data_IF_451666925995
#
_entry.id   IF_451666925995
#
_cell.length_a   1.000
_cell.length_b   1.000
_cell.length_c   1.000
_cell.angle_alpha   90.00
_cell.angle_beta   90.00
_cell.angle_gamma   90.00
#
_symmetry.space_group_name_H-M   'P 1'
#
loop_
_entity.id
_entity.type
_entity.pdbx_description
1 polymer ?
#
# COMPACT_ATOMS: atom_id res chain seq x y z
N UNK A 1 9.44 40.19 -35.72
CA UNK A 1 9.56 39.46 -34.46
C UNK A 1 8.65 38.17 -34.60
N UNK A 2 9.35 37.35 -34.74
CA UNK A 2 8.52 35.92 -34.59
C UNK A 2 8.32 35.85 -32.87
N UNK A 3 7.19 35.55 -32.29
CA UNK A 3 6.98 35.03 -31.28
C UNK A 3 7.49 33.59 -31.05
N UNK A 4 8.52 33.16 -30.43
CA UNK A 4 8.09 31.68 -29.97
C UNK A 4 6.97 31.67 -29.11
N UNK A 5 6.58 30.89 -29.47
CA UNK A 5 5.38 30.35 -29.05
C UNK A 5 6.27 29.03 -28.16
N UNK A 6 6.51 29.18 -27.02
CA UNK A 6 7.03 28.53 -26.19
C UNK A 6 6.00 27.08 -25.97
N UNK A 7 6.08 25.25 -26.28
CA UNK A 7 5.65 24.57 -26.02
C UNK A 7 5.93 24.53 -24.69
N UNK A 8 5.18 24.38 -23.95
CA UNK A 8 5.27 23.98 -22.33
C UNK A 8 4.89 22.63 -22.39
N UNK A 9 5.74 22.05 -22.43
CA UNK A 9 5.67 20.56 -22.43
C UNK A 9 4.73 20.56 -21.04
N UNK A 10 3.49 19.48 -21.51
CA UNK A 10 2.37 18.68 -20.42
C UNK A 10 3.24 18.41 -19.10
N UNK A 11 2.93 18.69 -17.81
CA UNK A 11 3.43 17.96 -16.97
C UNK A 11 3.13 16.64 -16.62
N UNK A 12 4.17 15.74 -16.39
CA UNK A 12 3.56 14.63 -15.91
C UNK A 12 2.56 13.89 -15.24
N UNK A 13 1.49 12.82 -15.31
CA UNK A 13 0.21 12.70 -14.77
C UNK A 13 0.88 12.64 -13.65
N UNK A 14 1.87 12.01 -12.75
CA UNK A 14 1.80 11.88 -11.37
C UNK A 14 2.03 13.51 -11.06
N UNK A 15 2.64 14.23 -11.31
CA UNK A 15 2.98 15.65 -10.69
C UNK A 15 1.32 16.05 -11.00
N UNK A 16 0.50 15.88 -11.75
CA UNK A 16 -0.85 16.54 -12.00
C UNK A 16 -2.06 16.17 -11.01
N UNK A 17 -1.62 14.70 -10.65
CA UNK A 17 -2.49 14.54 -9.51
C UNK A 17 -2.06 14.99 -8.24
N UNK A 18 -0.35 14.79 -7.72
CA UNK A 18 -0.21 15.58 -6.57
C UNK A 18 -0.95 16.87 -6.75
N UNK A 19 -0.78 17.56 -7.72
CA UNK A 19 -1.28 19.22 -7.45
C UNK A 19 -2.83 19.18 -7.29
N UNK A 20 -3.65 18.65 -8.14
CA UNK A 20 -5.18 18.17 -7.60
C UNK A 20 -4.96 17.51 -6.32
N UNK A 21 -4.55 16.55 -5.58
CA UNK A 21 -4.53 16.57 -4.25
C UNK A 21 -4.23 17.53 -3.12
N UNK A 22 -3.19 18.16 -3.60
CA UNK A 22 -2.85 19.50 -3.22
C UNK A 22 -4.03 20.76 -2.90
N UNK A 23 -4.33 20.42 -3.99
CA UNK A 23 -5.71 21.51 -4.18
C UNK A 23 -7.27 21.25 -3.24
N UNK A 24 -7.12 19.51 -3.56
CA UNK A 24 -8.48 19.61 -2.49
C UNK A 24 -8.36 19.71 -1.28
N UNK A 25 -6.75 19.37 -0.72
CA UNK A 25 -6.27 19.27 0.58
C UNK A 25 -5.28 20.08 1.16
N UNK A 26 -5.85 21.63 1.27
CA UNK A 26 -4.90 22.48 1.35
C UNK A 26 -3.76 22.37 2.46
N UNK A 27 -3.54 21.73 3.25
CA UNK A 27 -2.94 21.04 4.16
C UNK A 27 -3.39 19.37 4.04
N UNK A 28 -2.19 18.73 4.66
CA UNK A 28 -2.22 17.23 4.84
C UNK A 28 -3.26 16.95 6.11
N UNK A 29 -3.03 17.47 6.98
CA UNK A 29 -4.39 17.17 7.82
C UNK A 29 -5.72 17.10 7.70
N UNK A 30 -5.69 17.72 6.26
CA UNK A 30 -7.27 17.09 5.37
C UNK A 30 -7.52 15.97 4.52
N UNK A 31 -6.35 15.08 4.38
CA UNK A 31 -6.52 13.86 3.38
C UNK A 31 -7.13 12.47 4.75
N UNK A 32 -8.18 12.24 4.00
CA UNK A 32 -8.89 11.64 4.32
C UNK A 32 -10.17 11.80 5.53
N UNK A 33 -10.59 13.05 4.66
CA UNK A 33 -11.76 13.58 5.67
C UNK A 33 -11.58 14.16 7.06
N UNK A 34 -9.87 14.07 7.49
CA UNK A 34 -9.45 14.25 8.72
C UNK A 34 -9.90 15.71 9.49
N UNK A 35 -10.55 16.59 8.60
CA UNK A 35 -10.87 18.20 8.57
C UNK A 35 -10.21 18.62 9.80
N UNK A 36 -8.50 18.41 9.12
CA UNK A 36 -7.35 19.39 10.04
C UNK A 36 -7.46 19.06 11.09
N UNK A 37 -7.50 17.77 11.68
CA UNK A 37 -7.20 16.76 12.67
C UNK A 37 -5.82 16.56 12.34
N UNK A 38 -4.87 16.43 12.91
CA UNK A 38 -3.60 15.86 13.27
C UNK A 38 -3.83 14.34 13.35
N UNK A 39 -3.71 13.15 13.06
CA UNK A 39 -3.79 11.51 13.16
C UNK A 39 -2.65 10.61 12.12
N UNK A 40 -1.92 10.21 13.59
CA UNK A 40 -1.27 9.09 12.71
C UNK A 40 -1.79 8.46 12.49
N UNK A 41 -1.77 8.06 10.86
CA UNK A 41 -3.05 7.07 10.17
C UNK A 41 -2.24 6.42 8.74
N UNK A 42 -2.37 5.34 8.65
CA UNK A 42 -1.67 4.91 7.36
C UNK A 42 -2.24 5.61 6.20
N UNK A 43 -3.52 5.83 5.87
CA UNK A 43 -3.58 6.69 4.59
C UNK A 43 -3.44 7.86 4.39
N UNK A 44 -3.14 8.81 4.80
CA UNK A 44 -2.29 10.36 4.78
C UNK A 44 -0.95 9.70 4.66
N UNK A 45 -0.53 9.08 5.44
CA UNK A 45 1.06 8.37 4.92
C UNK A 45 1.36 7.92 3.98
N UNK A 46 0.66 7.06 3.59
CA UNK A 46 0.70 6.34 2.10
C UNK A 46 0.76 7.45 0.84
N UNK A 47 -0.09 8.34 1.23
CA UNK A 47 -0.39 9.29 0.22
C UNK A 47 0.51 10.42 -0.08
N UNK A 48 1.10 11.01 1.31
CA UNK A 48 1.97 11.68 1.72
C UNK A 48 3.66 11.36 0.96
N UNK A 49 3.67 9.57 1.34
CA UNK A 49 4.46 8.78 0.65
C UNK A 49 4.84 9.09 -1.07
N UNK A 50 3.82 8.36 -1.33
CA UNK A 50 3.59 8.93 -3.18
C UNK A 50 4.16 9.92 -3.32
N UNK A 51 3.30 10.90 -2.68
CA UNK A 51 4.03 12.33 -3.22
C UNK A 51 5.23 13.07 -3.21
N UNK A 52 5.83 12.38 -1.44
CA UNK A 52 7.22 12.88 -1.85
C UNK A 52 8.28 12.13 -2.59
N UNK A 53 7.76 10.54 -3.10
CA UNK A 53 8.46 9.70 -4.07
C UNK A 53 8.21 10.51 -5.50
N UNK A 54 7.24 11.15 -5.65
CA UNK A 54 7.38 12.63 -7.28
C UNK A 54 7.92 13.61 -6.88
N UNK A 55 8.46 14.10 -5.90
CA UNK A 55 9.20 15.22 -5.46
C UNK A 55 10.91 14.50 -5.30
N UNK A 56 11.04 13.52 -5.16
CA UNK A 56 12.68 12.73 -5.29
C UNK A 56 12.71 12.58 -6.91
N UNK A 57 11.84 12.34 -7.85
CA UNK A 57 11.99 11.77 -9.09
C UNK A 57 12.16 13.18 -9.90
N UNK A 58 11.75 14.53 -9.54
CA UNK A 58 11.12 15.34 -10.95
C UNK A 58 11.85 16.82 -9.85
N UNK A 59 11.85 16.69 -8.47
CA UNK A 59 12.21 18.35 -8.56
C UNK A 59 13.43 18.73 -7.53
N UNK A 60 13.31 17.91 -6.48
CA UNK A 60 14.79 17.79 -5.82
C UNK A 60 14.69 18.85 -4.97
N UNK A 61 14.32 20.20 -5.01
CA UNK A 61 14.16 21.44 -4.13
C UNK A 61 13.38 21.82 -2.77
N UNK A 62 14.50 22.24 -1.69
CA UNK A 62 13.69 22.34 -1.01
C UNK A 62 12.82 23.06 -0.69
N UNK A 63 12.76 24.23 -1.67
CA UNK A 63 11.82 24.99 -1.82
C UNK A 63 10.71 24.94 -2.48
N UNK A 64 10.58 23.61 -3.14
CA UNK A 64 9.04 22.62 -3.63
C UNK A 64 8.16 22.59 -2.34
N UNK A 65 6.83 23.31 -3.08
CA UNK A 65 5.67 22.70 -2.09
C UNK A 65 5.30 21.64 -1.80
N UNK A 66 5.77 20.79 -2.60
CA UNK A 66 5.13 19.39 -2.35
C UNK A 66 6.25 19.08 -1.06
N UNK A 67 7.74 18.92 -1.37
CA UNK A 67 8.38 18.61 -0.26
C UNK A 67 8.05 19.96 1.40
N UNK A 68 7.38 21.03 1.03
CA UNK A 68 6.84 21.47 2.07
C UNK A 68 5.44 21.00 2.65
N UNK A 69 4.78 20.85 2.06
CA UNK A 69 3.72 20.19 2.64
C UNK A 69 3.59 18.59 2.85
N UNK A 70 4.65 17.76 2.64
CA UNK A 70 4.48 16.59 2.99
C UNK A 70 5.41 17.00 5.14
N UNK A 71 6.32 17.33 4.49
CA UNK A 71 7.72 17.67 5.76
C UNK A 71 6.59 18.40 6.89
N UNK A 72 5.95 19.18 6.70
CA UNK A 72 4.55 20.12 7.82
C UNK A 72 3.79 19.40 8.15
N UNK A 73 3.56 18.24 7.73
CA UNK A 73 2.51 17.07 8.52
C UNK A 73 3.36 16.16 9.22
N UNK A 74 4.60 16.19 8.95
CA UNK A 74 5.52 15.11 9.70
C UNK A 74 6.03 15.94 10.94
N UNK A 75 6.28 17.21 10.34
CA UNK A 75 6.54 18.18 11.78
C UNK A 75 5.86 18.35 13.33
N UNK A 76 4.60 18.60 12.79
CA UNK A 76 4.06 18.62 13.65
C UNK A 76 3.45 17.49 14.18
N UNK A 77 3.31 16.27 13.80
CA UNK A 77 2.88 15.22 14.13
C UNK A 77 4.23 14.40 14.86
N UNK A 78 5.25 14.98 15.24
CA UNK A 78 6.20 14.07 15.13
C UNK A 78 6.98 15.47 16.39
N UNK A 79 7.10 15.19 17.85
CA UNK A 79 7.73 16.39 18.32
C UNK A 79 8.77 16.28 18.39
N UNK A 80 10.13 17.47 18.95
CA UNK A 80 11.20 17.71 19.41
C UNK A 80 11.91 16.15 19.70
N UNK A 81 11.37 15.09 20.43
CA UNK A 81 11.83 13.87 21.23
C UNK A 81 11.77 12.78 19.93
N UNK A 82 10.84 12.85 18.97
CA UNK A 82 10.76 11.65 18.09
C UNK A 82 9.24 11.14 18.37
N UNK A 83 8.79 11.45 19.45
CA UNK A 83 7.54 10.93 20.06
C UNK A 83 6.24 11.55 18.96
N UNK A 84 5.75 10.07 18.92
CA UNK A 84 5.08 10.85 17.16
C UNK A 84 3.30 10.96 18.70
N UNK A 85 2.19 12.15 18.11
CA UNK A 85 1.36 12.13 18.59
C UNK A 85 0.17 10.91 18.60
N UNK A 86 -0.56 10.53 19.65
CA UNK A 86 -1.26 9.78 20.10
C UNK A 86 -1.16 8.08 19.68
N UNK A 87 0.14 8.42 19.33
CA UNK A 87 0.28 6.20 18.44
C UNK A 87 0.78 6.20 20.12
N UNK A 88 0.35 4.75 20.38
CA UNK A 88 0.87 4.06 21.22
C UNK A 88 1.28 2.32 20.97
N UNK A 89 2.57 2.30 21.33
CA UNK A 89 2.85 0.80 20.96
C UNK A 89 1.91 -0.43 21.31
N UNK A 90 1.21 -0.42 22.14
CA UNK A 90 0.47 -1.42 22.66
C UNK A 90 -0.66 -1.65 22.29
N UNK A 91 -1.05 -0.70 21.24
CA UNK A 91 -1.84 -1.28 20.43
C UNK A 91 -1.51 -2.37 18.95
N UNK A 92 -0.07 -2.40 19.07
CA UNK A 92 0.87 -2.81 18.04
C UNK A 92 -0.30 -3.29 16.61
N UNK A 93 -1.03 -2.00 16.16
CA UNK A 93 -1.38 -1.83 14.85
C UNK A 93 -0.36 -1.59 13.96
N UNK A 94 -0.48 -2.65 12.95
CA UNK A 94 0.52 -2.52 11.65
C UNK A 94 0.43 -0.93 11.18
N UNK A 95 -0.82 -0.57 11.18
CA UNK A 95 -1.47 0.44 10.11
C UNK A 95 -0.21 1.59 10.70
N UNK A 96 -0.19 1.49 11.60
CA UNK A 96 0.75 2.60 12.54
C UNK A 96 2.36 2.61 11.97
N UNK A 97 2.71 1.83 11.66
CA UNK A 97 4.28 1.57 10.72
C UNK A 97 3.81 1.95 9.56
N UNK A 98 3.09 1.95 8.99
CA UNK A 98 3.14 2.45 7.26
C UNK A 98 3.67 3.91 7.42
N UNK A 99 3.12 4.62 7.97
CA UNK A 99 3.33 6.19 7.52
C UNK A 99 5.09 6.74 7.90
N UNK A 100 5.63 5.63 8.88
CA UNK A 100 7.02 5.50 9.10
C UNK A 100 8.08 4.93 7.93
N UNK A 101 7.63 4.84 7.14
CA UNK A 101 8.22 4.76 5.25
C UNK A 101 8.64 6.04 4.72
N UNK A 102 8.03 7.18 5.37
CA UNK A 102 8.27 8.21 4.46
C UNK A 102 9.33 9.11 5.27
N UNK A 103 9.45 8.60 6.59
CA UNK A 103 10.49 9.25 7.35
C UNK A 103 12.35 9.05 7.07
N UNK A 104 12.41 7.94 6.60
CA UNK A 104 13.49 7.65 5.76
C UNK A 104 14.17 8.44 4.84
N UNK A 105 13.07 9.35 4.08
CA UNK A 105 13.29 10.20 3.33
C UNK A 105 13.52 11.40 3.92
N UNK A 106 12.60 11.76 4.26
CA UNK A 106 12.71 12.96 5.55
C UNK A 106 13.91 13.44 6.12
N UNK A 107 14.52 12.20 6.90
CA UNK A 107 15.14 12.14 7.49
C UNK A 107 16.91 12.17 6.82
N UNK A 108 16.59 11.93 5.44
CA UNK A 108 17.87 11.88 4.35
C UNK A 108 18.04 13.13 3.83
N UNK A 109 16.85 13.94 4.00
CA UNK A 109 16.47 14.99 3.00
C UNK A 109 16.99 16.69 4.30
N UNK A 110 16.66 16.05 5.88
CA UNK A 110 16.41 17.34 6.48
C UNK A 110 17.43 17.06 7.42
N UNK A 111 18.07 15.80 8.08
CA UNK A 111 18.88 15.59 8.89
C UNK A 111 18.22 15.66 10.25
N UNK A 112 16.87 15.93 10.54
CA UNK A 112 16.38 15.97 11.79
C UNK A 112 15.84 15.25 12.41
N UNK A 113 17.17 14.52 13.93
CA UNK A 113 16.61 13.36 14.33
C UNK A 113 15.54 12.66 15.07
N UNK A 114 14.55 13.83 15.21
CA UNK A 114 13.27 13.23 15.40
C UNK A 114 12.64 12.51 15.00
N UNK A 115 12.78 12.07 13.50
CA UNK A 115 12.61 11.54 12.84
C UNK A 115 12.92 10.14 12.49
N UNK A 116 14.50 10.05 12.62
CA UNK A 116 15.34 8.91 13.15
C UNK A 116 14.83 8.13 14.85
N UNK A 117 14.43 9.23 15.61
CA UNK A 117 13.83 8.80 16.94
C UNK A 117 12.15 7.89 16.66
N UNK A 118 11.50 8.37 16.17
CA UNK A 118 10.51 8.00 15.66
C UNK A 118 10.99 6.57 14.73
N UNK A 119 11.36 6.28 14.13
CA UNK A 119 11.62 5.48 13.12
C UNK A 119 11.86 4.06 14.41
N UNK A 120 13.27 4.30 15.31
CA UNK A 120 13.51 3.65 16.20
C UNK A 120 12.53 2.83 17.26
N UNK A 121 11.08 3.94 17.32
CA UNK A 121 10.40 3.27 18.08
C UNK A 121 9.54 2.70 17.69
N UNK A 122 9.32 2.92 16.36
CA UNK A 122 8.19 2.11 14.93
C UNK A 122 8.63 0.57 15.04
N UNK A 123 10.26 0.60 14.76
CA UNK A 123 10.78 -0.88 14.32
C UNK A 123 10.70 -1.50 15.77
N UNK A 124 11.10 -0.99 17.45
CA UNK A 124 10.79 -1.36 18.37
C UNK A 124 9.90 -2.10 18.32
N UNK A 125 8.66 -1.83 17.75
CA UNK A 125 7.42 -2.29 17.87
C UNK A 125 6.76 -3.49 16.82
N UNK A 126 7.69 -3.36 15.78
CA UNK A 126 7.92 -4.78 15.17
C UNK A 126 8.73 -5.73 15.78
N UNK A 127 9.67 -5.73 16.46
CA UNK A 127 10.59 -6.69 17.45
C UNK A 127 9.51 -6.78 18.29
N UNK A 128 8.90 -6.39 18.87
CA UNK A 128 7.76 -6.97 19.91
C UNK A 128 6.39 -7.23 19.82
N UNK A 129 5.98 -7.07 18.13
CA UNK A 129 4.56 -7.25 17.75
C UNK A 129 4.24 -8.95 18.06
N UNK A 130 3.03 -8.87 18.55
CA UNK A 130 2.62 -9.98 18.91
C UNK A 130 2.26 -10.84 17.55
N UNK A 131 2.59 -12.14 17.79
CA UNK A 131 2.36 -13.36 16.61
C UNK A 131 1.64 -14.84 16.89
N UNK A 132 1.30 -15.27 15.72
CA UNK A 132 0.22 -16.38 16.01
C UNK A 132 1.54 -17.71 16.79
N UNK A 133 0.55 -18.86 16.31
CA UNK A 133 2.01 -19.96 16.99
C UNK A 133 2.48 -20.01 15.78
N UNK A 134 2.13 -20.00 14.87
CA UNK A 134 3.16 -20.23 13.66
C UNK A 134 4.53 -18.84 13.43
N UNK A 135 4.09 -18.21 14.21
CA UNK A 135 5.40 -17.03 13.98
C UNK A 135 4.70 -15.76 13.05
N UNK A 136 3.36 -15.84 12.82
CA UNK A 136 2.64 -14.28 11.81
C UNK A 136 2.73 -13.25 12.70
N UNK A 137 2.68 -12.06 12.52
CA UNK A 137 2.58 -11.00 12.68
C UNK A 137 0.88 -10.82 12.95
N UNK A 138 0.16 -10.69 14.27
CA UNK A 138 -0.64 -10.40 14.21
C UNK A 138 -0.90 -8.54 13.82
N UNK A 139 -2.21 -8.91 13.17
CA UNK A 139 -2.98 -7.41 12.37
C UNK A 139 -2.88 -5.96 13.49
N UNK A 140 -3.48 -6.41 14.48
CA UNK A 140 -3.67 -5.63 15.94
C UNK A 140 -3.59 -6.15 16.89
N UNK A 141 -3.45 -5.09 17.81
CA UNK A 141 -3.48 -5.83 19.12
C UNK A 141 -5.16 -6.53 19.44
N UNK A 142 -6.10 -5.46 18.98
CA UNK A 142 -7.23 -6.31 19.10
C UNK A 142 -7.64 -7.13 18.21
N UNK A 143 -7.25 -7.82 17.26
CA UNK A 143 -7.52 -9.02 16.41
C UNK A 143 -6.43 -10.13 16.77
N UNK A 144 -6.43 -10.21 18.01
CA UNK A 144 -5.56 -12.22 17.98
C UNK A 144 -5.67 -12.84 17.08
N UNK A 145 -4.43 -13.23 16.97
CA UNK A 145 -4.27 -14.99 15.75
C UNK A 145 -4.76 -14.73 14.36
N UNK A 146 -4.84 -12.76 13.97
CA UNK A 146 -4.59 -12.51 12.92
C UNK A 146 -4.10 -12.36 12.22
N UNK A 147 -3.89 -12.69 11.38
CA UNK A 147 -3.00 -12.40 9.50
C UNK A 147 -3.96 -11.57 9.03
N UNK A 148 -4.18 -10.54 8.72
CA UNK A 148 -4.66 -9.63 7.28
C UNK A 148 -3.43 -9.23 6.10
N UNK A 149 -3.78 -9.18 4.47
CA UNK A 149 -2.72 -9.23 3.72
C UNK A 149 -2.48 -7.62 3.35
N UNK A 150 -3.29 -6.82 4.52
CA UNK A 150 -2.89 -5.46 4.55
C UNK A 150 -2.03 -5.22 4.97
N UNK A 151 -1.90 -5.87 6.52
CA UNK A 151 -0.49 -6.30 7.70
C UNK A 151 1.07 -6.05 6.30
N UNK A 152 0.86 -6.86 6.06
CA UNK A 152 2.06 -7.14 4.82
C UNK A 152 2.61 -6.05 4.38
N UNK A 153 1.50 -5.25 3.75
CA UNK A 153 1.73 -3.60 2.88
C UNK A 153 2.26 -2.63 4.41
N UNK A 154 1.98 -2.76 5.59
CA UNK A 154 1.69 -1.82 6.39
C UNK A 154 2.97 -1.85 6.96
N UNK A 155 3.85 -3.25 7.20
CA UNK A 155 5.06 -3.42 8.16
C UNK A 155 5.85 -3.74 6.98
N UNK A 156 6.07 -4.68 6.29
CA UNK A 156 7.32 -5.26 5.82
C UNK A 156 8.25 -4.48 5.09
N UNK A 157 7.69 -3.51 3.87
CA UNK A 157 8.61 -2.19 3.51
C UNK A 157 9.46 -1.68 4.25
N UNK A 158 8.63 -1.38 5.79
CA UNK A 158 9.46 -0.30 6.33
C UNK A 158 10.76 -1.16 7.28
N UNK A 159 10.01 -2.64 7.66
CA UNK A 159 11.07 -3.19 8.20
C UNK A 159 12.27 -4.02 7.62
N UNK A 160 11.77 -3.97 6.12
CA UNK A 160 13.06 -4.08 5.18
C UNK A 160 14.11 -3.12 5.26
N UNK A 161 13.64 -1.79 4.50
CA UNK A 161 14.41 -0.82 4.56
C UNK A 161 15.00 -0.09 5.93
N UNK A 162 14.62 -0.30 7.07
CA UNK A 162 15.04 0.30 8.04
C UNK A 162 16.08 -0.72 8.75
N UNK A 163 16.46 -2.31 8.73
CA UNK A 163 16.92 -3.43 8.73
C UNK A 163 18.14 -2.82 7.69
N UNK A 164 18.08 -2.39 6.00
CA UNK A 164 19.07 -2.21 5.63
C UNK A 164 20.17 -1.11 5.80
N UNK A 165 19.20 -0.52 6.68
CA UNK A 165 19.80 1.14 7.07
C UNK A 165 20.41 1.24 8.36
N UNK A 166 20.05 0.23 9.23
CA UNK A 166 20.50 0.72 10.54
C UNK A 166 20.63 -0.61 11.81
N UNK A 167 20.48 -1.68 11.27
CA UNK A 167 20.69 -2.93 12.02
C UNK A 167 22.15 -2.95 11.58
N UNK A 168 23.14 -2.96 12.18
CA UNK A 168 24.38 -3.22 11.80
C UNK A 168 25.09 -4.68 12.12
N UNK A 169 24.64 -5.27 12.82
CA UNK A 169 24.69 -6.81 13.21
C UNK A 169 24.23 -7.60 12.02
N UNK A 170 24.87 -8.18 11.32
CA UNK A 170 25.05 -9.31 10.50
C UNK A 170 23.88 -10.39 10.89
N UNK A 171 23.90 -11.11 12.25
CA UNK A 171 23.32 -12.19 12.47
C UNK A 171 21.59 -11.38 13.09
N UNK A 172 21.46 -10.04 13.58
CA UNK A 172 20.19 -9.80 13.64
C UNK A 172 19.91 -9.10 12.31
N UNK A 173 20.55 -9.22 11.32
CA UNK A 173 19.74 -8.86 10.01
C UNK A 173 19.44 -9.35 9.58
N UNK A 174 20.22 -10.75 9.15
CA UNK A 174 19.40 -11.81 8.44
C UNK A 174 18.47 -12.62 9.19
N UNK A 175 18.28 -12.50 10.60
CA UNK A 175 16.96 -12.55 11.33
C UNK A 175 15.64 -12.14 11.10
N UNK A 176 16.18 -10.47 10.93
CA UNK A 176 14.96 -10.09 10.42
C UNK A 176 14.79 -10.30 8.52
N UNK A 177 15.55 -10.25 7.81
CA UNK A 177 15.22 -10.61 6.29
C UNK A 177 14.63 -12.63 6.41
N UNK A 178 15.08 -13.19 7.55
CA UNK A 178 14.16 -14.55 7.54
C UNK A 178 12.76 -14.36 8.15
N UNK A 179 12.64 -13.27 8.55
CA UNK A 179 11.01 -13.10 9.49
C UNK A 179 10.18 -12.21 8.72
N UNK A 180 10.89 -11.28 7.50
CA UNK A 180 10.03 -10.40 5.99
C UNK A 180 9.85 -11.89 5.65
N UNK A 181 10.57 -12.78 5.15
CA UNK A 181 10.15 -13.89 4.41
C UNK A 181 9.28 -14.86 4.58
N UNK A 182 9.14 -14.78 5.92
CA UNK A 182 8.26 -15.55 7.10
C UNK A 182 6.99 -15.25 6.91
N UNK A 183 6.69 -13.77 7.32
CA UNK A 183 5.33 -13.28 7.07
C UNK A 183 4.92 -13.27 5.87
N UNK A 184 5.41 -13.29 4.65
CA UNK A 184 4.85 -13.36 3.30
C UNK A 184 4.55 -14.74 2.95
N UNK A 185 5.31 -15.21 3.10
CA UNK A 185 5.19 -16.81 3.42
C UNK A 185 4.07 -18.04 4.31
N UNK A 186 3.71 -16.96 5.22
CA UNK A 186 2.65 -17.85 5.82
C UNK A 186 1.25 -17.06 5.71
N UNK A 187 1.15 -15.73 5.28
CA UNK A 187 0.26 -15.18 4.77
C UNK A 187 -0.29 -15.87 3.15
N UNK A 188 0.77 -15.98 2.33
CA UNK A 188 0.44 -16.91 1.09
C UNK A 188 0.09 -18.28 1.58
N UNK A 189 0.84 -19.26 2.30
CA UNK A 189 0.13 -20.25 2.83
C UNK A 189 -1.12 -20.27 3.08
N UNK A 190 -1.54 -19.59 3.86
CA UNK A 190 -2.68 -19.77 4.91
C UNK A 190 -3.59 -18.95 4.19
N UNK A 191 -3.37 -17.98 3.22
CA UNK A 191 -4.67 -17.06 2.50
C UNK A 191 -4.69 -17.51 1.31
N UNK A 192 -3.61 -18.76 0.58
CA UNK A 192 -4.07 -19.17 -0.73
C UNK A 192 -5.49 -20.07 -0.90
N UNK A 193 -6.25 -19.95 -1.77
CA UNK A 193 -7.49 -20.61 -1.83
C UNK A 193 -7.22 -21.40 -3.10
N UNK A 194 -6.94 -22.72 -2.80
CA UNK A 194 -6.12 -23.74 -4.15
C UNK A 194 -7.18 -23.71 -5.07
N UNK A 195 -8.68 -23.62 -5.20
CA UNK A 195 -9.45 -23.45 -6.41
C UNK A 195 -9.40 -22.30 -7.09
N UNK A 196 -9.39 -20.83 -6.72
CA UNK A 196 -8.85 -19.96 -7.60
C UNK A 196 -7.83 -19.49 -7.97
N UNK A 197 -6.78 -20.05 -6.86
CA UNK A 197 -5.10 -19.01 -6.63
C UNK A 197 -5.57 -18.11 -6.12
N UNK A 198 -6.22 -17.63 -5.96
CA UNK A 198 -6.59 -15.85 -5.48
C UNK A 198 -6.25 -15.91 -3.78
N UNK A 199 -5.81 -15.23 -3.10
CA UNK A 199 -5.83 -15.05 -1.54
C UNK A 199 -6.96 -14.49 -0.77
N UNK A 200 -7.27 -15.20 -0.30
CA UNK A 200 -8.06 -14.42 1.28
C UNK A 200 -7.61 -13.46 1.93
N UNK A 201 -8.96 -12.36 2.29
CA UNK A 201 -8.76 -10.97 2.91
C UNK A 201 -7.66 -11.25 3.98
N UNK A 202 -7.53 -12.34 4.95
CA UNK A 202 -7.16 -12.49 5.68
C UNK A 202 -7.18 -14.14 6.25
N UNK A 203 -6.18 -14.29 7.40
CA UNK A 203 -6.67 -16.04 8.27
C UNK A 203 -6.22 -15.60 9.74
N UNK A 204 -7.14 -16.51 10.21
CA UNK A 204 -7.48 -16.24 11.64
C UNK A 204 -6.67 -17.77 12.07
N UNK A 205 -5.44 -18.06 13.02
CA UNK A 205 -4.97 -19.13 13.19
C UNK A 205 -5.62 -19.73 13.95
N UNK A 206 -6.52 -19.04 14.80
CA UNK A 206 -7.25 -19.76 16.34
C UNK A 206 -8.36 -20.38 15.35
N UNK A 207 -9.01 -19.84 13.88
CA UNK A 207 -10.00 -20.36 13.78
C UNK A 207 -11.49 -19.98 14.68
N UNK A 208 -11.44 -19.24 15.49
CA UNK A 208 -12.27 -18.67 16.28
C UNK A 208 -12.97 -17.58 15.70
N UNK A 209 -12.39 -16.78 15.16
CA UNK A 209 -13.55 -15.27 14.70
C UNK A 209 -14.87 -16.00 13.61
N UNK A 210 -16.05 -15.48 13.81
CA UNK A 210 -17.23 -16.05 13.30
C UNK A 210 -17.08 -15.70 11.91
N UNK A 211 -16.35 -15.19 11.22
CA UNK A 211 -16.01 -14.44 9.51
C UNK A 211 -14.95 -15.32 8.91
N UNK A 212 -14.46 -16.44 10.28
CA UNK A 212 -13.23 -17.55 9.15
C UNK A 212 -14.08 -19.07 9.22
N UNK A 213 -13.38 -19.46 8.10
CA UNK A 213 -13.66 -20.73 8.39
C UNK A 213 -12.96 -21.75 9.09
N UNK A 214 -14.13 -22.32 9.65
CA UNK A 214 -13.65 -23.54 11.31
C UNK A 214 -12.73 -24.29 10.50
N UNK A 215 -12.11 -24.66 9.30
CA UNK A 215 -11.20 -25.93 8.86
C UNK A 215 -9.76 -25.07 9.05
N UNK A 216 -10.12 -24.02 7.79
CA UNK A 216 -8.62 -23.40 7.51
C UNK A 216 -8.15 -22.13 7.56
N UNK A 217 -9.22 -21.46 8.39
CA UNK A 217 -9.42 -20.39 8.95
C UNK A 217 -9.11 -19.07 7.98
N UNK A 218 -9.40 -19.64 7.10
CA UNK A 218 -9.58 -18.31 5.95
C UNK A 218 -11.07 -17.32 6.08
N UNK A 219 -10.82 -16.28 5.49
CA UNK A 219 -12.16 -15.38 5.17
C UNK A 219 -13.13 -15.75 4.13
N UNK A 220 -14.18 -15.29 3.76
CA UNK A 220 -14.89 -16.10 2.98
C UNK A 220 -14.61 -15.81 1.10
N UNK A 221 -13.74 -14.36 1.47
CA UNK A 221 -13.69 -13.89 0.06
C UNK A 221 -12.14 -13.55 -0.82
N UNK A 222 -11.94 -13.50 -1.84
CA UNK A 222 -10.41 -12.43 -2.03
C UNK A 222 -10.93 -10.90 -2.26
N UNK A 223 -11.15 -10.24 -1.37
CA UNK A 223 -11.13 -8.51 -1.58
C UNK A 223 -10.17 -8.21 -2.27
N UNK A 224 -10.57 -7.53 -3.39
CA UNK A 224 -9.64 -6.44 -4.18
C UNK A 224 -8.35 -5.92 -3.77
N UNK A 225 -8.73 -5.03 -3.15
CA UNK A 225 -7.66 -4.57 -2.04
C UNK A 225 -6.81 -5.28 -1.13
N UNK A 226 -7.36 -5.83 -0.55
CA UNK A 226 -5.99 -6.65 0.41
C UNK A 226 -5.41 -7.78 -0.52
N UNK A 227 -5.98 -8.22 -1.72
CA UNK A 227 -4.63 -8.98 -2.41
C UNK A 227 -3.57 -7.67 -3.43
N UNK A 228 -4.42 -6.39 -3.54
CA UNK A 228 -3.25 -5.57 -3.89
C UNK A 228 -2.40 -4.69 -3.24
N UNK A 229 -3.16 -4.87 -1.72
CA UNK A 229 -1.95 -4.59 -0.94
C UNK A 229 -1.12 -5.45 -0.68
N UNK A 230 -1.14 -6.73 -0.31
CA UNK A 230 0.19 -8.21 -0.87
C UNK A 230 0.90 -7.53 -1.94
N UNK A 231 0.50 -7.93 -3.21
CA UNK A 231 0.98 -7.57 -4.33
C UNK A 231 1.98 -6.55 -3.87
N UNK A 232 1.63 -5.07 -3.49
CA UNK A 232 2.22 -3.85 -3.05
C UNK A 232 3.63 -4.28 -2.77
N UNK A 233 3.19 -4.74 -1.59
CA UNK A 233 4.32 -5.48 -0.26
C UNK A 233 5.49 -6.33 -1.02
N UNK A 234 5.36 -7.04 -1.94
CA UNK A 234 5.75 -8.04 -2.38
C UNK A 234 6.89 -7.13 -3.41
N UNK A 235 6.26 -5.91 -4.42
CA UNK A 235 7.27 -5.93 -5.34
C UNK A 235 8.19 -4.47 -4.72
N UNK A 236 7.52 -3.81 -3.58
CA UNK A 236 7.98 -3.01 -2.52
C UNK A 236 9.88 -3.04 -1.81
N UNK A 237 9.28 -4.89 -1.29
CA UNK A 237 10.32 -5.04 -0.27
C UNK A 237 11.03 -5.99 -1.09
N UNK A 238 11.42 -6.98 -2.37
CA UNK A 238 11.99 -7.50 -3.00
C UNK A 238 13.20 -6.60 -3.48
N UNK A 239 13.59 -5.56 -4.05
CA UNK A 239 14.75 -4.70 -4.23
C UNK A 239 15.23 -4.41 -2.97
N UNK A 240 14.38 -4.16 -2.00
CA UNK A 240 14.92 -4.06 -0.28
C UNK A 240 16.29 -5.22 0.37
N UNK A 241 15.69 -6.33 -0.16
CA UNK A 241 16.56 -7.78 0.17
C UNK A 241 17.53 -7.49 -0.47
N UNK A 242 18.87 -8.33 -0.16
CA UNK A 242 20.19 -8.73 -0.68
C UNK A 242 20.13 -9.37 -2.05
N UNK A 243 20.50 -8.41 -2.95
CA UNK A 243 20.23 -9.08 -4.52
C UNK A 243 20.77 -10.24 -4.42
N UNK A 244 19.95 -11.21 -5.96
CA UNK A 244 20.33 -12.63 -5.39
C UNK A 244 20.26 -13.35 -4.53
N UNK A 245 19.96 -13.43 -3.32
CA UNK A 245 19.93 -13.66 -2.27
C UNK A 245 18.52 -14.95 -2.32
N UNK A 246 18.85 -15.86 -1.29
CA UNK A 246 17.45 -17.17 -1.25
C UNK A 246 16.13 -16.02 -0.78
N UNK A 247 16.68 -15.07 0.24
CA UNK A 247 15.46 -14.42 0.46
C UNK A 247 14.33 -13.18 -0.14
N UNK A 248 15.62 -12.75 -1.41
CA UNK A 248 14.80 -12.39 -2.73
C UNK A 248 13.79 -13.18 -3.91
N UNK A 249 14.89 -14.03 -3.68
CA UNK A 249 14.26 -15.10 -4.40
C UNK A 249 13.09 -15.66 -3.99
N UNK A 250 12.55 -15.95 -3.00
CA UNK A 250 11.24 -16.41 -2.21
C UNK A 250 10.48 -15.27 -2.19
N UNK A 251 10.63 -13.90 -2.08
CA UNK A 251 9.95 -12.47 -2.38
C UNK A 251 9.59 -12.87 -3.67
N UNK A 252 10.25 -13.02 -4.88
CA UNK A 252 9.84 -13.08 -5.81
C UNK A 252 8.65 -13.93 -6.84
N UNK A 253 9.45 -15.21 -5.70
CA UNK A 253 8.76 -16.17 -6.09
C UNK A 253 7.05 -16.54 -6.11
N UNK A 254 7.07 -15.86 -4.91
CA UNK A 254 5.71 -15.43 -4.21
C UNK A 254 4.69 -14.73 -5.36
N UNK A 255 5.58 -13.35 -5.36
CA UNK A 255 4.93 -12.50 -6.44
C UNK A 255 4.76 -12.98 -7.55
N UNK A 256 5.27 -13.92 -8.42
CA UNK A 256 4.90 -14.55 -9.44
C UNK A 256 3.83 -15.70 -9.53
N UNK A 257 3.90 -16.30 -7.99
CA UNK A 257 2.63 -17.08 -7.97
C UNK A 257 1.58 -16.44 -7.85
N UNK A 258 1.62 -15.06 -7.04
CA UNK A 258 0.48 -14.25 -6.98
C UNK A 258 -0.23 -13.53 -8.49
N UNK A 259 0.68 -13.25 -9.19
CA UNK A 259 0.35 -12.41 -10.49
C UNK A 259 -0.49 -13.60 -11.24
N UNK A 260 -0.13 -15.15 -11.29
CA UNK A 260 -0.48 -16.06 -12.13
C UNK A 260 -2.34 -16.16 -12.03
N UNK A 261 -2.82 -15.93 -10.94
CA UNK A 261 -4.35 -16.34 -11.09
C UNK A 261 -5.04 -14.79 -11.70
N UNK A 262 -4.34 -13.49 -11.04
CA UNK A 262 -5.10 -12.18 -11.78
C UNK A 262 -5.57 -12.17 -12.63
N UNK A 263 -5.22 -12.41 -13.84
CA UNK A 263 -5.81 -12.21 -15.03
C UNK A 263 -7.34 -13.04 -15.33
N UNK A 264 -7.26 -14.03 -14.47
CA UNK A 264 -8.35 -14.81 -14.50
C UNK A 264 -9.16 -14.13 -14.35
N UNK A 265 -9.14 -13.43 -13.59
CA UNK A 265 -10.22 -12.78 -12.08
C UNK A 265 -10.58 -10.77 -12.74
N UNK A 266 -9.56 -10.37 -13.95
CA UNK A 266 -9.90 -9.12 -14.65
C UNK A 266 -10.99 -9.35 -15.64
N UNK A 267 -11.67 -8.06 -15.64
CA UNK A 267 -12.85 -7.85 -16.12
C UNK A 267 -11.99 -8.12 -17.83
N UNK A 268 -13.36 -8.67 -18.88
CA UNK A 268 -12.44 -8.87 -20.51
C UNK A 268 -12.41 -7.41 -21.26
N UNK A 269 -13.94 -6.79 -20.60
CA UNK A 269 -13.36 -5.61 -21.14
C UNK A 269 -12.38 -5.32 -21.14
N UNK A 270 -12.43 -4.51 -19.73
CA UNK A 270 -11.51 -3.49 -19.75
C UNK A 270 -9.50 -3.41 -18.60
N UNK A 271 -9.89 -5.39 -18.54
CA UNK A 271 -8.44 -5.66 -17.93
C UNK A 271 -8.47 -5.22 -16.26
N UNK A 272 -9.55 -4.65 -15.75
CA UNK A 272 -9.37 -4.24 -14.28
C UNK A 272 -10.47 -5.03 -13.41
N UNK A 273 -10.35 -4.94 -11.80
CA UNK A 273 -10.63 -5.40 -11.33
C UNK A 273 -11.85 -5.42 -9.92
N UNK A 274 -12.76 -6.31 -10.04
CA UNK A 274 -13.49 -6.69 -8.89
C UNK A 274 -13.41 -6.19 -7.61
N UNK A 275 -14.16 -5.32 -7.00
CA UNK A 275 -13.99 -5.07 -5.50
C UNK A 275 -13.98 -6.69 -4.61
N UNK A 276 -14.60 -7.58 -5.26
CA UNK A 276 -14.70 -9.37 -4.93
C UNK A 276 -14.40 -10.17 -5.52
N UNK A 277 -13.08 -10.48 -5.82
CA UNK A 277 -12.01 -11.28 -7.06
C UNK A 277 -12.32 -12.12 -6.87
N UNK A 278 -12.99 -13.10 -6.58
CA UNK A 278 -13.58 -14.97 -6.35
C UNK A 278 -14.86 -14.59 -7.35
N UNK A 279 -15.61 -13.85 -7.14
CA UNK A 279 -16.72 -13.17 -7.64
C UNK A 279 -16.84 -12.24 -8.97
N UNK A 280 -16.25 -12.86 -9.84
CA UNK A 280 -16.47 -11.49 -11.35
C UNK A 280 -17.52 -11.80 -11.67
N UNK A 281 -18.53 -10.24 -12.33
CA UNK A 281 -19.80 -10.95 -12.58
C UNK A 281 -20.79 -10.69 -11.87
N UNK A 282 -20.65 -11.51 -10.54
CA UNK A 282 -21.68 -11.50 -9.76
C UNK A 282 -22.27 -10.10 -9.61
N UNK A 283 -23.63 -10.57 -9.64
CA UNK A 283 -24.79 -9.08 -9.62
C UNK A 283 -24.60 -8.10 -8.31
N UNK A 284 -24.04 -7.35 -8.42
CA UNK A 284 -23.97 -5.90 -7.25
C UNK A 284 -22.01 -5.50 -7.42
N UNK A 285 -21.61 -6.42 -7.88
CA UNK A 285 -20.01 -6.31 -7.86
C UNK A 285 -19.66 -5.43 -8.82
N UNK A 286 -18.49 -4.47 -8.54
CA UNK A 286 -18.29 -3.59 -9.31
C UNK A 286 -16.66 -3.76 -9.39
N UNK A 287 -16.53 -3.01 -10.57
CA UNK A 287 -14.74 -2.54 -10.82
C UNK A 287 -14.25 -1.73 -9.92
N UNK A 288 -13.05 -1.98 -9.29
CA UNK A 288 -12.33 -1.30 -7.97
C UNK A 288 -11.54 -0.41 -8.46
N UNK A 289 -11.81 0.93 -8.42
CA UNK A 289 -10.43 1.83 -8.62
C UNK A 289 -8.76 1.56 -7.75
N UNK A 290 -9.34 1.34 -6.48
CA UNK A 290 -7.97 1.37 -5.57
C UNK A 290 -7.04 0.23 -6.24
N UNK A 291 -7.79 -1.09 -5.70
CA UNK A 291 -7.38 -2.37 -6.13
C UNK A 291 -6.64 -2.38 -7.20
N UNK A 292 -7.40 -1.72 -8.64
CA UNK A 292 -6.89 -1.78 -10.03
C UNK A 292 -5.47 -0.92 -9.70
N UNK A 293 -5.85 -0.10 -9.34
CA UNK A 293 -4.68 0.79 -9.26
C UNK A 293 -3.23 0.33 -8.70
N UNK A 294 -3.21 -0.18 -7.26
CA UNK A 294 -2.57 -1.08 -6.60
C UNK A 294 -1.76 -2.80 -7.46
N UNK A 295 -2.76 -3.03 -7.87
CA UNK A 295 -2.11 -4.26 -9.60
C UNK A 295 -1.47 -3.88 -10.51
N UNK A 296 -1.60 -2.51 -10.94
CA UNK A 296 -1.15 -2.15 -12.09
C UNK A 296 0.06 -1.57 -11.50
N UNK A 297 0.49 -0.85 -10.36
CA UNK A 297 1.36 -0.27 -9.99
C UNK A 297 2.45 -1.81 -9.58
N UNK A 298 2.22 -2.47 -8.92
CA UNK A 298 2.81 -3.65 -8.75
C UNK A 298 3.25 -4.57 -9.71
N UNK A 299 2.82 -4.88 -11.04
CA UNK A 299 2.83 -5.34 -12.14
C UNK A 299 4.32 -3.94 -13.26
N UNK A 300 4.07 -2.52 -13.32
CA UNK A 300 4.83 -1.87 -13.65
C UNK A 300 6.17 -2.19 -12.85
N UNK A 301 5.72 -1.74 -12.02
CA UNK A 301 7.41 -2.27 -10.96
C UNK A 301 8.13 -3.73 -11.24
N UNK A 302 7.44 -4.32 -10.66
CA UNK A 302 7.75 -6.17 -11.34
C UNK A 302 8.11 -5.98 -12.49
N UNK A 303 7.59 -5.53 -13.50
CA UNK A 303 7.81 -5.61 -14.88
C UNK A 303 9.21 -5.18 -14.97
N UNK A 304 9.27 -3.72 -14.83
CA UNK A 304 10.61 -3.13 -14.70
C UNK A 304 11.37 -3.67 -14.09
N UNK A 305 11.95 -4.16 -12.78
CA UNK A 305 12.42 -4.67 -12.32
C UNK A 305 13.25 -6.15 -12.58
N UNK A 306 12.07 -6.75 -13.85
CA UNK A 306 12.72 -7.70 -14.45
C UNK A 306 12.19 -9.09 -13.41
N UNK A 307 10.95 -8.76 -12.39
CA UNK A 307 10.38 -9.87 -11.35
C UNK A 307 9.54 -10.57 -12.17
N UNK A 308 8.53 -10.08 -12.86
CA UNK A 308 7.67 -10.43 -13.25
C UNK A 308 7.47 -10.04 -14.79
N UNK A 309 7.10 -10.95 -15.89
CA UNK A 309 7.12 -10.75 -17.19
C UNK A 309 5.85 -10.26 -17.77
N UNK A 310 5.67 -9.96 -18.76
CA UNK A 310 4.62 -8.81 -19.64
C UNK A 310 4.95 -7.46 -19.19
N UNK A 311 6.03 -6.54 -19.55
CA UNK A 311 5.78 -5.23 -19.88
C UNK A 311 4.94 -4.39 -20.62
N UNK A 312 4.66 -4.79 -21.68
CA UNK A 312 3.57 -4.04 -22.53
C UNK A 312 2.40 -4.62 -21.80
N UNK A 313 1.72 -5.74 -21.61
CA UNK A 313 0.93 -5.73 -20.83
C UNK A 313 0.53 -5.06 -19.67
N UNK A 314 1.61 -4.63 -18.86
CA UNK A 314 1.50 -3.54 -17.55
C UNK A 314 1.32 -2.41 -18.35
N UNK A 315 2.16 -2.14 -19.33
CA UNK A 315 1.72 -0.84 -19.94
C UNK A 315 0.27 -0.31 -20.48
N UNK A 316 -0.29 -1.53 -21.38
CA UNK A 316 -1.72 -1.27 -21.86
C UNK A 316 -2.56 -1.48 -20.35
N UNK A 317 -2.20 -2.32 -19.11
CA UNK A 317 -3.14 -2.50 -18.18
C UNK A 317 -3.00 -1.22 -17.21
N UNK A 318 -2.12 -0.18 -17.39
CA UNK A 318 -2.05 1.31 -17.22
C UNK A 318 -2.79 2.23 -17.85
N UNK A 319 -3.04 2.35 -19.48
CA UNK A 319 -3.51 3.03 -19.90
C UNK A 319 -5.25 2.80 -19.70
N UNK A 320 -5.43 1.06 -19.43
CA UNK A 320 -6.70 0.85 -19.42
C UNK A 320 -7.17 1.56 -17.84
N UNK A 321 -6.52 1.22 -16.86
CA UNK A 321 -6.82 2.14 -15.32
C UNK A 321 -7.15 3.28 -15.78
N UNK A 322 -6.55 4.22 -16.88
CA UNK A 322 -7.07 5.65 -17.20
C UNK A 322 -7.93 5.86 -17.07
N UNK A 323 -8.26 4.64 -18.44
CA UNK A 323 -8.96 5.04 -19.45
C UNK A 323 -10.76 4.75 -18.95
N UNK A 324 -10.49 3.95 -17.38
CA UNK A 324 -12.21 3.23 -16.62
C UNK A 324 -12.16 4.21 -15.66
N UNK A 325 -11.05 4.45 -14.48
CA UNK A 325 -10.68 5.15 -13.46
C UNK A 325 -10.92 6.97 -13.28
N UNK A 326 -10.08 7.15 -14.22
CA UNK A 326 -9.43 8.74 -13.91
C UNK A 326 -10.43 9.49 -15.43
N UNK A 327 -10.70 10.96 -13.91
CA UNK A 327 -11.50 11.36 -15.35
C UNK A 327 -10.64 12.76 -14.58
N UNK A 328 -10.91 13.88 -15.67
CA UNK A 328 -10.67 15.81 -15.24
C UNK A 328 -11.96 16.14 -15.19
N UNK A 329 -11.93 16.55 -13.73
CA UNK A 329 -12.60 17.55 -13.31
C UNK A 329 -13.13 19.00 -14.20
N UNK A 330 -14.32 19.46 -13.92
CA UNK A 330 -14.19 20.88 -14.78
C UNK A 330 -13.46 22.54 -14.18
N UNK A 331 -12.90 22.02 -12.91
CA UNK A 331 -12.02 22.35 -12.13
C UNK A 331 -10.30 22.08 -12.89
N UNK A 332 -10.33 21.41 -13.79
CA UNK A 332 -9.12 20.56 -14.08
C UNK A 332 -8.48 20.01 -13.60
N UNK A 333 -9.55 19.46 -12.09
CA UNK A 333 -8.50 18.41 -11.39
C UNK A 333 -8.45 17.20 -11.82
N UNK A 334 -7.42 16.12 -11.30
CA UNK A 334 -7.93 14.52 -12.03
C UNK A 334 -8.72 14.45 -10.76
N UNK A 335 -9.42 13.31 -11.14
CA UNK A 335 -10.06 12.25 -10.17
C UNK A 335 -9.70 10.50 -10.10
N UNK A 336 -9.50 10.38 -9.48
CA UNK A 336 -9.77 8.72 -9.19
C UNK A 336 -11.20 7.95 -8.68
N UNK A 337 -11.61 7.43 -9.39
CA UNK A 337 -13.21 7.09 -9.27
C UNK A 337 -13.26 5.76 -8.40
N UNK A 338 -14.35 5.30 -8.14
CA UNK A 338 -15.03 3.64 -7.67
C UNK A 338 -13.93 3.34 -6.88
N UNK A 339 -13.41 3.80 -5.53
CA UNK A 339 -12.82 3.24 -4.85
C UNK A 339 -13.82 3.27 -3.64
N UNK A 340 -13.58 1.60 -3.24
CA UNK A 340 -14.25 1.42 -1.68
C UNK A 340 -13.43 2.08 -0.66
N UNK A 341 -14.54 3.23 -0.27
CA UNK A 341 -14.06 3.67 1.00
C UNK A 341 -12.86 2.94 2.30
N UNK A 342 -13.85 1.75 2.71
CA UNK A 342 -13.13 1.17 3.63
C UNK A 342 -14.22 -0.42 3.65
N UNK A 343 -12.94 -1.63 3.93
CA UNK A 343 -13.62 -2.44 4.34
C UNK A 343 -12.50 -3.61 5.18
N UNK A 344 -13.11 -4.33 6.04
CA UNK A 344 -12.19 -5.16 6.82
C UNK A 344 -12.80 -6.54 7.38
N UNK A 345 -12.66 -7.24 8.50
CA UNK A 345 -13.49 -7.86 9.04
C UNK A 345 -13.54 -7.79 10.71
N UNK A 346 -14.50 -8.69 11.25
CA UNK A 346 -14.80 -8.35 12.64
C UNK A 346 -14.94 -6.87 13.56
N UNK A 347 -14.01 -6.98 14.71
CA UNK A 347 -14.16 -5.52 15.13
C UNK A 347 -15.28 -5.11 15.15
N UNK A 348 -15.71 -4.19 16.47
CA UNK A 348 -16.94 -3.29 16.83
C UNK A 348 -18.01 -3.44 15.95
N UNK A 349 -18.08 -3.60 14.55
CA UNK A 349 -19.03 -3.32 13.67
C UNK A 349 -19.69 -5.08 13.44
N UNK A 350 -18.57 -6.36 13.73
CA UNK A 350 -19.14 -7.31 13.23
C UNK A 350 -19.33 -7.91 12.06
N UNK A 351 -18.19 -7.07 11.18
CA UNK A 351 -18.01 -7.05 9.29
C UNK A 351 -17.70 -8.48 9.28
N UNK A 352 -18.91 -9.04 8.36
CA UNK A 352 -18.95 -10.60 7.96
C UNK A 352 -17.58 -11.13 6.68
N UNK A 353 -17.30 -10.05 6.20
CA UNK A 353 -16.05 -10.27 4.92
C UNK A 353 -17.21 -11.28 4.01
N UNK A 354 -18.82 -11.24 4.01
CA UNK A 354 -19.03 -12.04 2.89
C UNK A 354 -19.37 -11.29 1.49
N UNK A 355 -20.17 -11.51 0.82
CA UNK A 355 -19.98 -10.86 -0.69
C UNK A 355 -20.97 -9.43 -0.56
N UNK A 356 -21.86 -9.76 0.64
CA UNK A 356 -22.93 -8.93 0.25
C UNK A 356 -22.33 -7.57 1.59
N UNK A 357 -21.62 -7.58 2.14
CA UNK A 357 -20.88 -7.12 3.12
C UNK A 357 -19.57 -6.30 2.13
N UNK A 358 -19.16 -6.80 1.63
CA UNK A 358 -18.12 -6.05 0.71
C UNK A 358 -18.67 -5.30 -0.37
N UNK A 359 -19.61 -5.74 -1.17
CA UNK A 359 -20.21 -4.70 -2.00
C UNK A 359 -21.33 -3.61 -1.85
N UNK A 360 -21.72 -3.62 -0.61
CA UNK A 360 -22.47 -2.88 0.31
C UNK A 360 -22.00 -1.22 0.75
N UNK A 361 -20.10 -1.46 0.61
CA UNK A 361 -19.23 -0.60 1.75
C UNK A 361 -19.60 0.87 0.37
N UNK A 362 -19.49 1.56 0.96
CA UNK A 362 -19.74 3.24 0.71
C UNK A 362 -18.58 3.14 -0.47
N UNK A 363 -18.59 3.80 -1.71
CA UNK A 363 -17.48 4.24 -2.65
C UNK A 363 -17.41 5.48 -2.89
N UNK A 364 -16.52 5.95 -3.05
CA UNK A 364 -15.93 7.24 -3.34
C UNK A 364 -15.06 7.45 -4.09
N UNK A 365 -14.47 9.16 -4.94
CA UNK A 365 -13.67 9.19 -5.22
C UNK A 365 -12.82 10.18 -4.18
N UNK A 366 -11.18 9.68 -5.02
CA UNK A 366 -10.09 10.35 -4.27
C UNK A 366 -9.87 9.70 -3.33
N UNK A 367 -9.89 8.52 -3.09
CA UNK A 367 -9.34 7.93 -1.53
C UNK A 367 -7.71 8.07 -1.83
N UNK A 368 -7.43 8.31 -0.52
CA UNK A 368 -5.80 8.06 -0.32
C UNK A 368 -5.63 6.30 -0.71
N UNK A 369 -6.05 5.48 -0.68
CA UNK A 369 -5.82 4.53 -0.63
C UNK A 369 -5.65 3.62 -2.13
N UNK A 370 -6.24 4.87 -3.40
CA UNK A 370 -6.31 4.58 -4.96
C UNK A 370 -5.25 5.15 -5.02
N UNK A 371 -5.41 6.80 -4.38
CA UNK A 371 -4.63 7.83 -5.11
C UNK A 371 -2.66 7.50 -4.82
N UNK A 372 -2.71 7.43 -4.10
CA UNK A 372 -1.00 6.97 -3.55
C UNK A 372 -0.52 6.17 -4.48
N UNK A 373 -1.21 4.84 -4.76
CA UNK A 373 -0.84 3.39 -5.89
C UNK A 373 -1.31 4.02 -7.17
N UNK A 374 -2.37 5.19 -7.57
CA UNK A 374 -1.96 5.96 -8.84
C UNK A 374 -0.87 6.87 -8.86
N UNK A 375 -0.43 7.25 -8.36
CA UNK A 375 0.36 8.42 -8.03
C UNK A 375 2.02 7.37 -8.39
N UNK A 376 1.44 6.51 -8.28
CA UNK A 376 3.15 5.34 -7.97
C UNK A 376 2.78 4.87 -9.35
N UNK A 377 1.81 4.35 -10.07
CA UNK A 377 1.40 3.62 -11.14
C UNK A 377 1.84 4.49 -12.42
N UNK A 378 1.93 6.08 -12.31
CA UNK A 378 1.99 7.26 -12.66
C UNK A 378 3.89 7.33 -13.37
N UNK A 379 4.45 6.99 -11.71
CA UNK A 379 5.79 7.27 -11.82
C UNK A 379 6.37 5.99 -12.67
N UNK A 380 6.15 5.25 -12.03
CA UNK A 380 6.44 3.70 -12.81
C UNK A 380 6.64 3.48 -14.34
N UNK A 381 5.14 4.50 -14.76
CA UNK A 381 4.94 4.26 -16.19
C UNK A 381 6.12 5.74 -16.83
N UNK A 382 6.44 6.51 -16.33
CA UNK A 382 6.86 7.81 -16.37
C UNK A 382 8.40 7.56 -16.44
N UNK A 383 8.91 5.89 -16.01
CA UNK A 383 10.61 5.59 -15.58
C UNK A 383 10.57 4.85 -16.95
N UNK A 384 9.28 4.19 -18.01
CA UNK A 384 10.05 3.22 -18.73
C UNK A 384 10.01 4.31 -20.36
#
# INVERSE_FOLDING_TARGET
MALAAGCTAKAPLSVEIVRSEMSRNPEASYIDGQEGKLKWNYTTGLELKAMLDVYCHSERSEESPVFKYVDAWYDAIIDSTGTIYKYKKSNYSLDHICPGRTLFQLYDITGKEKYRAAMDTLYSQLLDQPRTPEGGFWHKAVYPNQMWLDGLYMAQPFYAEYTNRYVTDSTARAANYDDIVRQFTLAYENCLDPETGLLRHAWDSSREMFWSDEETGQSAHAWGRAMGWFMMALVDVAPLLPEGSEWQDAVIDILNKSCASLPLYADFSTGMWYQVLDRPYQEGNYLEGSCSAMMVYSWLKGARLGYVLGLEGARAAYESLLRTFVTKGEDGLVNLNDCCEVAGLGGKQNRSGDFDYYVNEPVRSNDPKGIGPLIWAALEYEKL
#
